data_IF_734983897805
#
_entry.id   IF_734983897805
#
_cell.length_a   1.000
_cell.length_b   1.000
_cell.length_c   1.000
_cell.angle_alpha   90.00
_cell.angle_beta   90.00
_cell.angle_gamma   90.00
#
_symmetry.space_group_name_H-M   'P 1'
#
loop_
_entity.id
_entity.type
_entity.pdbx_description
1 polymer ?
#
# COMPACT_ATOMS: atom_id res chain seq x y z
N UNK A 1 20.37 -24.16 -5.93
CA UNK A 1 18.92 -23.56 -6.35
C UNK A 1 18.69 -22.17 -6.62
N UNK A 2 18.14 -21.79 -7.56
CA UNK A 2 18.11 -20.33 -7.77
C UNK A 2 16.98 -19.75 -7.66
N UNK A 3 16.74 -18.33 -6.60
CA UNK A 3 15.37 -18.09 -5.83
C UNK A 3 14.70 -17.57 -7.35
N UNK A 4 13.55 -17.61 -7.30
CA UNK A 4 12.72 -16.93 -7.90
C UNK A 4 11.50 -15.60 -7.51
N UNK A 5 11.32 -14.77 -7.69
CA UNK A 5 11.04 -13.89 -7.08
C UNK A 5 9.44 -13.67 -7.85
N UNK A 6 8.32 -13.70 -7.46
CA UNK A 6 7.16 -13.26 -8.40
C UNK A 6 6.40 -11.98 -7.41
N UNK A 7 5.86 -10.87 -8.35
CA UNK A 7 4.62 -10.03 -7.46
C UNK A 7 3.72 -10.41 -8.04
N UNK A 8 2.46 -10.37 -6.65
CA UNK A 8 1.33 -10.53 -7.13
C UNK A 8 0.96 -9.06 -6.66
N UNK A 9 -0.82 -8.71 -7.75
CA UNK A 9 -1.12 -7.67 -6.88
C UNK A 9 -2.52 -8.38 -6.63
N UNK A 10 -3.21 -7.63 -5.86
CA UNK A 10 -4.65 -8.26 -5.81
C UNK A 10 -5.49 -6.75 -5.09
N UNK A 11 -6.78 -7.27 -5.52
CA UNK A 11 -7.93 -6.25 -5.07
C UNK A 11 -8.93 -6.51 -3.98
N UNK A 12 -8.60 -5.82 -2.70
CA UNK A 12 -9.57 -6.76 -1.02
C UNK A 12 -11.04 -5.65 -1.56
N UNK A 13 -11.77 -6.60 -2.10
CA UNK A 13 -13.32 -5.94 -1.28
C UNK A 13 -13.96 -5.41 -0.32
N UNK A 14 -13.66 -6.42 0.61
CA UNK A 14 -14.08 -6.64 2.21
C UNK A 14 -12.26 -6.45 2.50
N UNK A 15 -12.10 -5.75 3.13
CA UNK A 15 -10.74 -5.19 4.39
C UNK A 15 -11.06 -5.94 5.56
N UNK A 16 -12.26 -6.08 6.11
CA UNK A 16 -12.49 -7.08 7.61
C UNK A 16 -12.50 -8.26 6.81
N UNK A 17 -12.84 -9.32 6.04
CA UNK A 17 -12.54 -10.13 5.68
C UNK A 17 -11.12 -10.74 5.53
N UNK A 18 -10.04 -9.74 4.98
CA UNK A 18 -8.83 -9.90 4.15
C UNK A 18 -7.88 -9.63 5.87
N UNK A 19 -8.13 -9.15 6.74
CA UNK A 19 -7.95 -8.72 8.10
C UNK A 19 -6.79 -10.28 8.42
N UNK A 20 -7.06 -11.54 8.10
CA UNK A 20 -6.34 -12.30 8.51
C UNK A 20 -5.82 -12.51 7.52
N UNK A 21 -5.49 -12.99 6.45
CA UNK A 21 -4.47 -13.01 5.64
C UNK A 21 -3.59 -12.11 5.21
N UNK A 22 -4.02 -11.11 5.36
CA UNK A 22 -2.99 -9.89 5.94
C UNK A 22 -2.21 -10.23 6.98
N UNK A 23 -2.59 -10.57 8.15
CA UNK A 23 -1.98 -10.99 9.49
C UNK A 23 -0.85 -12.24 9.23
N UNK A 24 -1.57 -12.89 8.34
CA UNK A 24 -0.46 -13.83 7.27
C UNK A 24 0.78 -13.49 6.87
N UNK A 25 0.23 -12.72 5.96
CA UNK A 25 1.11 -12.21 5.35
C UNK A 25 2.12 -11.44 5.67
N UNK A 26 1.74 -10.73 6.62
CA UNK A 26 2.68 -9.90 7.43
C UNK A 26 3.55 -10.76 8.57
N UNK A 27 2.85 -11.39 8.78
CA UNK A 27 4.05 -12.94 10.24
C UNK A 27 5.49 -13.26 9.11
N UNK A 28 4.65 -13.63 7.29
CA UNK A 28 5.57 -13.89 6.51
C UNK A 28 6.84 -13.46 6.35
N UNK A 29 6.63 -12.06 6.25
CA UNK A 29 7.39 -10.82 6.13
C UNK A 29 8.17 -10.79 7.24
N UNK A 30 7.99 -10.63 8.33
CA UNK A 30 8.82 -10.27 9.59
C UNK A 30 9.40 -11.42 10.27
N UNK A 31 9.34 -12.87 9.55
CA UNK A 31 10.25 -14.29 9.51
C UNK A 31 10.90 -14.45 8.16
N UNK A 32 10.99 -14.01 7.56
CA UNK A 32 12.01 -13.62 6.04
C UNK A 32 12.93 -13.85 6.79
N UNK A 33 13.37 -14.96 6.28
CA UNK A 33 15.30 -15.08 6.65
C UNK A 33 15.93 -15.22 5.35
N UNK A 34 17.29 -14.13 4.68
CA UNK A 34 17.74 -14.28 3.55
C UNK A 34 18.50 -15.62 3.35
N UNK A 35 19.10 -15.88 4.69
CA UNK A 35 20.32 -16.79 4.99
C UNK A 35 19.76 -18.40 4.85
N UNK A 36 18.30 -18.22 5.25
CA UNK A 36 17.76 -19.43 5.32
C UNK A 36 16.67 -19.30 5.24
N UNK A 37 15.92 -19.24 3.71
CA UNK A 37 14.76 -18.70 3.12
C UNK A 37 13.49 -19.88 2.91
N UNK A 38 12.28 -19.70 3.75
CA UNK A 38 11.46 -20.71 3.50
C UNK A 38 11.09 -20.92 1.90
N UNK A 39 10.60 -22.57 1.76
CA UNK A 39 9.95 -23.29 0.59
C UNK A 39 9.07 -22.32 -0.11
N UNK A 40 8.46 -21.36 0.58
CA UNK A 40 7.76 -20.39 0.48
C UNK A 40 7.96 -19.30 1.47
N UNK A 41 7.80 -17.96 0.96
CA UNK A 41 7.45 -16.56 1.89
C UNK A 41 7.54 -15.32 1.07
N UNK A 42 6.63 -14.31 1.84
CA UNK A 42 6.97 -12.76 1.25
C UNK A 42 7.93 -12.10 2.10
N UNK A 43 8.81 -11.75 0.97
CA UNK A 43 10.03 -10.82 1.12
C UNK A 43 10.24 -9.15 0.94
N UNK A 44 8.99 -9.21 0.69
CA UNK A 44 8.25 -7.89 0.44
C UNK A 44 6.76 -7.39 0.21
N UNK A 45 6.32 -6.58 0.65
CA UNK A 45 4.79 -5.92 0.83
C UNK A 45 4.69 -4.24 0.63
N UNK A 46 3.64 -4.07 -0.40
CA UNK A 46 3.32 -2.53 0.04
C UNK A 46 2.43 -2.26 1.24
N UNK A 47 3.02 -2.09 2.05
CA UNK A 47 2.15 -1.57 3.54
C UNK A 47 1.07 -0.30 3.16
N UNK A 48 1.38 0.64 1.82
CA UNK A 48 0.10 1.25 1.75
C UNK A 48 -0.65 1.24 -0.22
N UNK A 49 -2.11 2.10 -0.25
CA UNK A 49 -2.32 1.86 -1.09
C UNK A 49 -1.64 2.97 -2.42
N UNK A 50 -0.60 2.45 -2.89
CA UNK A 50 0.39 3.01 -3.81
C UNK A 50 -0.52 3.25 -5.48
N UNK A 51 -1.18 2.44 -5.28
CA UNK A 51 -1.80 2.76 -6.52
C UNK A 51 -2.56 3.70 -6.25
N UNK A 52 -3.62 3.57 -5.60
CA UNK A 52 -4.35 5.03 -5.10
C UNK A 52 -3.69 6.13 -5.19
N UNK A 53 -2.43 6.26 -4.51
CA UNK A 53 -1.69 7.32 -4.29
C UNK A 53 -1.54 8.04 -5.70
N UNK A 54 -1.04 7.00 -5.99
CA UNK A 54 -0.62 7.25 -8.06
C UNK A 54 -1.84 7.68 -8.49
N UNK A 55 -2.42 7.19 -8.95
CA UNK A 55 -4.37 7.41 -9.26
C UNK A 55 -4.84 9.29 -8.69
N UNK A 56 -4.36 9.35 -7.06
CA UNK A 56 -4.65 10.21 -6.73
C UNK A 56 -3.79 11.90 -7.21
N UNK A 57 -2.78 11.40 -7.22
CA UNK A 57 -1.29 12.25 -8.10
C UNK A 57 -1.97 12.92 -9.01
N UNK A 58 -2.13 11.78 -9.94
CA UNK A 58 -2.56 12.46 -11.38
C UNK A 58 -4.00 13.06 -11.59
N UNK A 59 -4.90 13.02 -10.81
CA UNK A 59 -5.90 13.80 -10.99
C UNK A 59 -5.67 15.18 -10.01
N UNK A 60 -4.80 15.04 -9.74
CA UNK A 60 -4.76 16.42 -8.37
C UNK A 60 -3.53 17.27 -10.20
N UNK A 61 -2.72 16.31 -11.15
CA UNK A 61 -2.14 17.25 -11.83
C UNK A 61 -2.72 17.28 -12.95
N UNK A 62 -4.23 16.68 -13.03
CA UNK A 62 -5.04 16.82 -14.33
C UNK A 62 -5.97 18.16 -14.08
N UNK A 63 -5.95 17.87 -13.25
CA UNK A 63 -7.19 19.24 -11.99
C UNK A 63 -6.20 20.47 -11.79
N UNK A 64 -4.81 20.68 -11.97
CA UNK A 64 -3.74 21.60 -11.96
C UNK A 64 -4.10 21.90 -10.33
N UNK A 65 -4.15 21.11 -9.70
CA UNK A 65 -3.66 20.90 -8.33
C UNK A 65 -2.47 20.54 -7.78
N UNK A 66 -1.45 21.54 -8.14
CA UNK A 66 0.00 20.81 -7.61
C UNK A 66 0.53 20.91 -6.41
N UNK A 67 -0.14 21.55 -5.49
CA UNK A 67 -0.01 22.11 -4.23
C UNK A 67 -0.36 19.98 -3.76
N UNK A 68 -1.73 19.56 -3.96
CA UNK A 68 -1.95 18.57 -3.93
C UNK A 68 -1.33 17.47 -4.12
N UNK A 69 -0.74 17.38 -5.46
CA UNK A 69 -0.06 16.37 -5.84
C UNK A 69 1.18 16.18 -5.40
N UNK A 70 1.79 17.58 -4.78
CA UNK A 70 3.53 17.62 -3.83
C UNK A 70 2.95 17.19 -2.58
N UNK A 71 1.85 17.10 -1.99
CA UNK A 71 1.63 16.27 -0.59
C UNK A 71 1.32 14.53 -0.51
N UNK A 72 0.96 14.92 -1.59
CA UNK A 72 0.38 13.33 -2.08
C UNK A 72 1.84 12.62 -2.14
N UNK A 73 2.86 12.93 -2.43
CA UNK A 73 3.72 12.47 -2.98
C UNK A 73 4.86 11.57 -1.42
N UNK A 74 4.56 12.51 -0.75
CA UNK A 74 4.73 12.51 0.97
C UNK A 74 4.28 12.14 2.05
N UNK A 75 3.03 11.67 1.68
CA UNK A 75 2.42 11.50 2.54
C UNK A 75 2.20 9.60 3.26
N UNK A 76 2.69 9.44 4.21
CA UNK A 76 2.75 8.35 4.72
C UNK A 76 1.18 7.52 4.93
N UNK A 77 -0.03 7.93 4.83
CA UNK A 77 -0.97 7.42 4.82
C UNK A 77 -1.81 8.04 4.29
N UNK A 78 -2.56 7.59 3.41
CA UNK A 78 -3.77 8.48 2.34
C UNK A 78 -4.66 8.62 2.96
N UNK A 79 -5.97 9.43 3.14
CA UNK A 79 -7.31 9.44 3.72
C UNK A 79 -7.68 8.61 3.44
N UNK A 80 -8.68 8.10 3.98
CA UNK A 80 -9.70 7.23 4.03
C UNK A 80 -11.02 7.25 2.94
N UNK A 81 -11.85 6.58 2.77
CA UNK A 81 -13.04 7.35 2.23
C UNK A 81 -14.08 8.02 2.09
N UNK A 82 -13.54 8.49 3.66
CA UNK A 82 -14.49 10.62 3.93
C UNK A 82 -13.62 11.77 3.64
N UNK A 83 -12.13 11.02 3.09
CA UNK A 83 -11.16 11.94 2.57
C UNK A 83 -10.70 12.25 3.69
N UNK A 84 -10.54 11.62 5.02
CA UNK A 84 -9.33 11.97 6.37
C UNK A 84 -8.83 11.11 6.57
N UNK A 85 -7.48 11.38 7.08
CA UNK A 85 -6.41 10.67 7.63
C UNK A 85 -6.31 10.90 9.08
N UNK A 86 -5.28 9.83 10.22
CA UNK A 86 -5.54 9.76 11.37
C UNK A 86 -5.17 11.08 12.00
N UNK A 87 -4.44 11.96 11.03
CA UNK A 87 -3.95 13.85 11.39
C UNK A 87 -5.35 14.50 11.38
N UNK A 88 -6.46 14.13 10.73
CA UNK A 88 -7.39 14.95 10.24
C UNK A 88 -7.48 15.96 9.19
N UNK A 89 -6.85 15.76 8.31
CA UNK A 89 -6.94 16.54 6.91
C UNK A 89 -7.59 15.65 6.32
N UNK A 90 -8.16 16.68 5.86
CA UNK A 90 -9.46 16.53 4.31
C UNK A 90 -8.95 17.16 3.17
N UNK A 91 -9.05 15.91 2.50
CA UNK A 91 -8.29 16.14 0.96
C UNK A 91 -9.95 16.28 0.11
N UNK A 92 -10.45 17.58 -0.03
CA UNK A 92 -11.79 18.06 -1.24
C UNK A 92 -10.76 18.03 -2.30
N UNK A 93 -11.74 17.29 -3.73
CA UNK A 93 -11.25 17.41 -5.04
C UNK A 93 -12.49 18.43 -5.48
#
# INVERSE_FOLDING_TARGET
METKFITVVYAVNDEAAFEVTRKEIMHSLSTFDVDNPPEFGVCAISMGDELRRLDMIGRALDSSNVPLAQKLVSVEKLPDDTGRNDEGMVFYA
#
